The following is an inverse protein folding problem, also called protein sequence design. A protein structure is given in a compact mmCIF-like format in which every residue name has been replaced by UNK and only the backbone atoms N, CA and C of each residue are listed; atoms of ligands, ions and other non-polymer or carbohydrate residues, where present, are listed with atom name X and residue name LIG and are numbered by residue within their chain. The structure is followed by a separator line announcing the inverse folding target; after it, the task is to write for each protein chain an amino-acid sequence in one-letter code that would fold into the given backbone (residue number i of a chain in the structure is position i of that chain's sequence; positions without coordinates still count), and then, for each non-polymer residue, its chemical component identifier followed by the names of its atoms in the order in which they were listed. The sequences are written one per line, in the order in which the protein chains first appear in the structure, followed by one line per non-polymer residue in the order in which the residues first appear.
data_IF_545512108788
#
_entry.id   IF_545512108788
#
_cell.length_a   1.000
_cell.length_b   1.000
_cell.length_c   1.000
_cell.angle_alpha   90.00
_cell.angle_beta   90.00
_cell.angle_gamma   90.00
#
_symmetry.space_group_name_H-M   'P 1'
#
loop_
_entity.id
_entity.type
_entity.pdbx_description
1 polymer ?
#
# COMPACT_ATOMS: atom_id res chain seq x y z
N UNK A 1 0.01 4.97 12.71
CA UNK A 1 1.32 5.23 13.08
C UNK A 1 1.61 6.39 12.14
N UNK A 2 2.70 7.14 13.60
CA UNK A 2 3.68 8.33 13.30
C UNK A 2 4.76 7.35 12.14
N UNK A 3 5.52 8.45 11.63
CA UNK A 3 7.09 8.04 10.82
C UNK A 3 7.74 6.97 11.76
N UNK A 4 8.18 5.83 11.63
CA UNK A 4 9.24 5.37 12.39
C UNK A 4 10.61 6.79 12.87
N UNK A 5 10.66 5.91 14.48
CA UNK A 5 12.01 7.13 15.20
C UNK A 5 12.93 6.67 13.91
N UNK A 6 13.47 5.77 13.28
CA UNK A 6 14.36 5.14 12.38
C UNK A 6 14.67 6.00 11.16
N UNK A 7 13.66 6.64 11.35
CA UNK A 7 13.12 7.24 9.67
C UNK A 7 12.92 6.88 8.16
N UNK A 8 12.54 5.43 8.74
CA UNK A 8 11.89 4.35 7.77
C UNK A 8 10.09 5.13 7.39
N UNK A 9 10.02 4.83 6.15
CA UNK A 9 8.21 5.00 6.36
C UNK A 9 7.94 3.94 6.58
N UNK A 10 6.27 4.06 7.26
CA UNK A 10 5.34 3.10 7.77
C UNK A 10 4.15 3.38 6.75
N UNK A 11 4.01 2.21 6.02
CA UNK A 11 2.46 2.11 5.74
C UNK A 11 1.47 1.47 6.05
N UNK A 12 1.04 2.29 6.42
CA UNK A 12 -0.39 2.13 7.23
C UNK A 12 -1.60 1.71 6.15
N UNK A 13 -2.14 -0.11 6.52
CA UNK A 13 -3.08 0.01 5.50
C UNK A 13 -4.32 0.04 6.08
N UNK A 14 -5.28 0.10 4.84
CA UNK A 14 -6.56 0.04 5.06
C UNK A 14 -7.71 -0.38 4.81
N UNK A 15 -8.77 -0.73 4.96
CA UNK A 15 -10.01 -1.59 4.06
C UNK A 15 -11.09 -0.87 4.65
N UNK A 16 -12.03 -1.00 3.28
CA UNK A 16 -13.52 -0.31 3.50
C UNK A 16 -13.98 -1.65 2.18
N UNK A 17 -15.73 -1.64 2.93
CA UNK A 17 -16.69 -1.98 1.79
C UNK A 17 -16.61 -0.93 0.40
N UNK A 18 -16.33 -1.10 -0.73
CA UNK A 18 -17.25 -0.15 -1.91
C UNK A 18 -18.37 1.19 -1.83
N UNK A 19 -19.09 0.43 -0.47
CA UNK A 19 -20.43 0.58 -0.27
C UNK A 19 -20.31 1.57 0.39
N UNK A 20 -19.45 1.73 1.82
CA UNK A 20 -19.17 2.16 2.74
C UNK A 20 -18.41 3.55 2.52
N UNK A 21 -17.90 4.71 2.95
CA UNK A 21 -17.17 5.68 2.69
C UNK A 21 -15.98 5.59 4.25
N UNK A 22 -16.08 4.59 5.03
CA UNK A 22 -15.57 4.25 6.24
C UNK A 22 -14.14 3.49 6.05
N UNK A 23 -13.08 4.03 5.88
CA UNK A 23 -11.81 3.20 5.95
C UNK A 23 -11.53 2.69 7.79
N UNK A 24 -11.39 1.15 7.30
CA UNK A 24 -10.91 0.53 8.41
C UNK A 24 -9.87 0.38 8.71
N UNK A 25 -8.75 0.17 9.76
CA UNK A 25 -7.03 0.14 9.56
C UNK A 25 -7.07 -1.89 9.92
N UNK A 26 -6.48 -1.98 8.85
CA UNK A 26 -5.92 -3.74 8.77
C UNK A 26 -4.87 -4.33 8.99
N UNK A 27 -4.11 -3.31 9.54
CA UNK A 27 -2.62 -3.49 9.60
C UNK A 27 -1.46 -2.19 9.16
N UNK A 28 -0.77 -2.39 9.65
CA UNK A 28 1.06 -2.07 8.91
C UNK A 28 2.12 -2.62 8.94
N UNK A 29 2.77 -2.09 8.26
CA UNK A 29 4.13 -2.74 7.36
C UNK A 29 4.94 -1.51 7.69
N UNK A 30 6.41 -1.85 8.31
CA UNK A 30 7.66 -0.62 8.08
C UNK A 30 8.12 -1.22 6.97
N UNK A 31 8.61 0.37 5.88
CA UNK A 31 9.39 -0.06 4.93
C UNK A 31 10.97 -0.37 5.58
N UNK A 32 11.64 -0.48 4.10
CA UNK A 32 13.40 -0.75 4.44
C UNK A 32 14.24 0.67 3.83
N UNK A 33 15.18 0.41 3.34
CA UNK A 33 16.36 2.19 3.39
C UNK A 33 15.67 2.06 1.80
N UNK A 34 15.38 0.95 0.96
CA UNK A 34 14.91 0.99 -0.48
C UNK A 34 13.33 2.14 -0.35
N UNK A 35 12.49 1.41 0.04
CA UNK A 35 11.00 1.90 0.30
C UNK A 35 11.20 3.89 1.29
N UNK A 36 12.37 4.17 2.37
CA UNK A 36 13.11 5.43 2.25
C UNK A 36 12.91 6.54 1.51
N UNK A 37 14.36 5.84 0.66
CA UNK A 37 14.36 7.06 -0.98
C UNK A 37 13.77 7.10 -1.80
N UNK A 38 12.74 6.04 -1.96
CA UNK A 38 11.24 6.21 -2.53
C UNK A 38 10.05 7.20 -1.85
N UNK A 39 10.24 6.84 -0.38
CA UNK A 39 9.70 7.68 0.28
C UNK A 39 10.29 9.35 -0.19
N UNK A 40 10.96 9.52 0.42
CA UNK A 40 11.99 10.92 0.31
C UNK A 40 11.33 11.29 -1.54
N UNK A 41 11.92 10.96 -2.51
CA UNK A 41 11.91 11.22 -3.69
C UNK A 41 10.04 11.45 -3.76
N UNK A 42 9.35 10.68 -3.63
CA UNK A 42 7.71 11.27 -3.14
C UNK A 42 7.49 12.45 -2.24
N UNK A 43 8.52 12.60 -1.11
CA UNK A 43 8.13 13.78 -0.94
C UNK A 43 8.23 15.10 -0.96
N UNK A 44 9.55 15.10 -1.82
CA UNK A 44 10.07 16.16 -2.27
C UNK A 44 9.47 16.57 -3.80
N UNK A 45 8.57 15.43 -4.32
CA UNK A 45 7.86 16.29 -5.24
C UNK A 45 8.56 16.92 -6.61
N UNK A 46 9.88 16.17 -6.67
CA UNK A 46 10.97 16.08 -7.74
C UNK A 46 10.22 15.57 -8.77
N UNK A 47 11.00 15.42 -10.18
CA UNK A 47 10.69 14.91 -11.65
C UNK A 47 10.27 13.20 -11.76
N UNK A 48 10.95 12.90 -10.68
CA UNK A 48 10.98 11.67 -10.33
C UNK A 48 9.75 10.75 -9.26
N UNK A 49 8.56 12.02 -8.57
CA UNK A 49 8.07 11.64 -7.12
C UNK A 49 7.06 10.48 -8.12
N UNK A 50 6.09 10.43 -9.20
CA UNK A 50 5.48 10.11 -9.59
C UNK A 50 6.02 8.52 -9.91
N UNK A 51 6.88 8.07 -10.45
CA UNK A 51 7.60 7.22 -10.70
C UNK A 51 7.90 6.61 -9.32
N UNK A 52 8.30 7.06 -8.26
CA UNK A 52 8.78 7.36 -7.24
C UNK A 52 7.18 6.20 -6.60
N UNK A 53 6.67 7.15 -6.26
CA UNK A 53 4.58 6.69 -5.60
C UNK A 53 4.40 5.29 -6.53
N UNK A 54 4.42 5.42 -7.96
CA UNK A 54 3.98 3.90 -8.61
C UNK A 54 4.82 3.12 -8.03
N UNK A 55 6.09 2.64 -7.71
CA UNK A 55 6.68 1.71 -7.20
C UNK A 55 6.34 1.54 -5.65
N UNK A 56 6.58 2.63 -5.02
CA UNK A 56 5.48 2.44 -3.25
C UNK A 56 3.94 1.71 -4.06
N UNK A 57 3.07 1.83 -4.57
CA UNK A 57 1.96 1.58 -4.67
C UNK A 57 1.92 0.36 -4.77
N UNK A 58 3.12 -0.34 -6.13
CA UNK A 58 3.39 -1.36 -6.56
C UNK A 58 3.92 -2.64 -5.91
N UNK A 59 4.94 -2.00 -4.70
CA UNK A 59 4.98 -2.48 -3.63
C UNK A 59 3.79 -3.17 -2.23
N UNK A 60 2.90 -2.03 -2.00
CA UNK A 60 1.98 -2.14 -1.16
C UNK A 60 1.23 -3.39 -2.00
N UNK A 61 0.79 -2.94 -3.37
CA UNK A 61 0.20 -4.20 -3.68
C UNK A 61 0.75 -5.21 -3.87
N UNK A 62 1.90 -5.60 -4.40
CA UNK A 62 2.26 -7.02 -4.15
C UNK A 62 2.57 -7.43 -2.94
N UNK A 63 2.55 -7.30 -1.40
CA UNK A 63 2.70 -7.45 -0.40
C UNK A 63 1.25 -7.83 -0.07
N UNK A 64 -0.03 -6.86 -0.58
CA UNK A 64 -1.13 -7.10 -0.18
C UNK A 64 -2.01 -8.65 -0.84
N UNK A 65 -1.24 -8.69 -2.59
CA UNK A 65 -2.14 -9.83 -3.14
C UNK A 65 -1.24 -11.20 -2.26
N UNK A 66 -0.26 -11.09 -1.67
CA UNK A 66 0.42 -12.49 -1.24
C UNK A 66 -0.48 -13.07 0.12
N UNK A 67 -0.95 -12.06 0.97
CA UNK A 67 -1.53 -12.36 2.27
C UNK A 67 -2.69 -11.83 1.89
N UNK A 68 -3.51 -12.36 0.96
CA UNK A 68 -4.93 -11.30 0.62
C UNK A 68 -5.80 -12.37 1.67
N UNK A 69 -5.84 -13.76 1.23
CA UNK A 69 -6.97 -14.63 1.96
C UNK A 69 -6.71 -14.33 3.18
N UNK A 70 -5.47 -14.22 3.70
CA UNK A 70 -5.32 -14.32 5.35
C UNK A 70 -6.00 -12.93 6.06
N UNK A 71 -5.77 -11.94 5.46
CA UNK A 71 -5.68 -10.28 5.31
C UNK A 71 -7.43 -10.60 5.20
N UNK A 72 -7.92 -10.79 4.74
CA UNK A 72 -9.42 -10.47 4.92
C UNK A 72 -10.16 -11.42 6.03
N UNK A 73 -9.59 -12.65 6.07
CA UNK A 73 -10.33 -13.17 6.99
C UNK A 73 -9.92 -12.45 8.14
N UNK A 74 -8.99 -11.91 8.32
CA UNK A 74 -8.57 -11.46 9.67
C UNK A 74 -9.19 -9.72 9.95
N UNK A 75 -9.47 -9.13 8.40
CA UNK A 75 -10.50 -7.94 8.39
C UNK A 75 -11.86 -8.59 9.19
N UNK A 76 -12.56 -9.28 8.29
CA UNK A 76 -14.21 -9.70 8.45
C UNK A 76 -14.16 -10.19 9.92
N UNK A 77 -13.15 -10.70 10.95
CA UNK A 77 -12.84 -11.06 12.42
C UNK A 77 -12.89 -10.00 13.02
N UNK A 78 -11.97 -8.94 12.71
CA UNK A 78 -11.80 -7.97 13.66
C UNK A 78 -12.77 -6.51 13.13
N UNK A 79 -13.58 -6.73 11.75
CA UNK A 79 -14.68 -5.94 11.55
C UNK A 79 -15.93 -6.80 10.80
N UNK A 80 -16.75 -7.40 11.85
CA UNK A 80 -17.70 -7.96 11.49
C UNK A 80 -18.64 -7.65 10.46
N UNK A 81 -19.18 -6.40 10.49
CA UNK A 81 -20.00 -5.52 9.41
C UNK A 81 -19.27 -5.49 7.95
N UNK A 82 -18.12 -5.98 8.19
CA UNK A 82 -17.74 -6.09 6.56
C UNK A 82 -17.93 -7.33 5.73
N UNK A 83 -18.55 -8.30 6.89
CA UNK A 83 -18.58 -9.95 6.34
C UNK A 83 -19.61 -9.84 5.08
N UNK A 84 -20.07 -9.11 4.97
CA UNK A 84 -21.41 -9.14 3.93
C UNK A 84 -20.64 -8.50 2.68
N UNK A 85 -19.52 -7.94 2.42
CA UNK A 85 -18.82 -7.16 1.25
C UNK A 85 -17.38 -8.46 1.61
N UNK A 86 -17.37 -9.20 1.78
CA UNK A 86 -15.90 -9.72 1.57
C UNK A 86 -15.13 -9.35 0.60
N UNK A 87 -16.10 -10.07 -0.28
CA UNK A 87 -15.73 -9.97 -1.84
C UNK A 87 -15.91 -8.77 -2.71
N UNK A 88 -16.12 -7.27 -2.20
CA UNK A 88 -16.08 -6.22 -2.43
C UNK A 88 -15.16 -5.30 -1.93
N UNK A 89 -14.40 -5.86 -1.08
CA UNK A 89 -13.31 -5.13 -0.24
C UNK A 89 -12.30 -4.18 -1.22
N UNK A 90 -12.25 -3.21 -0.95
CA UNK A 90 -11.30 -2.03 -1.30
C UNK A 90 -10.00 -1.82 -0.05
N UNK A 91 -8.63 -2.05 -0.92
CA UNK A 91 -7.25 -1.60 0.12
C UNK A 91 -6.89 -0.24 0.05
N UNK A 92 -6.57 0.21 0.44
CA UNK A 92 -5.66 1.38 0.67
C UNK A 92 -4.87 1.54 1.57
N UNK A 93 -3.43 2.58 1.21
CA UNK A 93 -2.57 2.69 2.47
C UNK A 93 -2.61 3.79 2.81
N UNK A 94 -2.24 4.22 3.85
CA UNK A 94 -1.80 5.95 4.11
C UNK A 94 0.09 5.59 4.49
N UNK A 95 0.66 6.54 3.69
CA UNK A 95 2.10 6.95 4.15
C UNK A 95 2.11 7.38 4.96
N UNK A 96 2.97 6.91 6.25
CA UNK A 96 3.73 7.77 6.94
C UNK A 96 5.48 8.09 6.89
N UNK A 97 5.31 9.47 6.67
CA UNK A 97 7.10 9.33 6.65
C UNK A 97 7.24 11.34 6.66
N UNK A 98 8.09 11.41 7.29
CA UNK A 98 8.36 12.79 7.82
C UNK A 98 8.36 13.92 6.58
N UNK A 99 7.73 15.01 7.25
CA UNK A 99 7.48 16.03 5.46
C UNK A 99 7.04 16.11 4.37
N UNK A 100 5.94 14.79 4.77
CA UNK A 100 5.14 14.92 4.01
C UNK A 100 4.11 15.90 3.73
N UNK A 101 3.47 16.56 2.49
CA UNK A 101 2.52 16.97 2.49
C UNK A 101 1.08 16.51 2.76
N UNK A 102 -0.01 17.52 2.55
CA UNK A 102 -1.50 16.86 3.25
C UNK A 102 -2.00 16.39 2.46
N UNK A 103 -1.73 16.27 0.73
CA UNK A 103 -2.27 15.31 0.14
C UNK A 103 -2.03 14.02 -0.35
N UNK A 104 -0.04 14.06 0.32
CA UNK A 104 0.45 12.70 0.40
C UNK A 104 -0.01 11.95 1.75
N UNK A 105 -0.74 12.12 2.28
CA UNK A 105 -0.67 12.01 3.40
C UNK A 105 -2.61 11.00 3.90
N UNK A 106 -3.10 11.38 2.20
CA UNK A 106 -4.25 10.86 1.95
C UNK A 106 -4.25 9.23 1.93
N UNK A 107 -5.47 8.86 2.44
CA UNK A 107 -4.89 7.24 1.72
C UNK A 107 -5.15 6.77 0.77
N UNK A 108 -4.16 6.20 -0.34
CA UNK A 108 -4.30 5.74 -1.66
C UNK A 108 -5.04 4.26 -1.70
N UNK A 109 -5.80 4.18 -2.56
CA UNK A 109 -6.20 3.25 -2.77
C UNK A 109 -5.18 2.22 -3.97
N UNK A 110 -5.46 0.82 -3.76
CA UNK A 110 -4.51 0.30 -4.04
C UNK A 110 -5.62 -1.06 -4.63
N UNK A 111 -5.22 -1.41 -6.31
CA UNK A 111 -5.71 -2.83 -6.56
C UNK A 111 -4.72 -3.85 -6.19
N UNK A 112 -4.97 -5.00 -5.38
CA UNK A 112 -4.23 -5.95 -4.61
C UNK A 112 -4.15 -6.75 -6.27
N UNK A 113 -2.95 -7.03 -6.98
CA UNK A 113 -2.67 -7.63 -8.44
C UNK A 113 -1.57 -8.46 -7.97
N UNK A 114 -1.16 -9.78 -8.71
CA UNK A 114 -0.48 -10.28 -9.07
C UNK A 114 0.67 -9.93 -9.72
N UNK A 115 1.67 -8.86 -9.81
CA UNK A 115 2.70 -8.59 -10.15
C UNK A 115 3.80 -9.74 -10.69
N UNK A 116 3.46 -10.36 -12.26
CA UNK A 116 4.54 -10.96 -12.79
C UNK A 116 5.88 -10.15 -12.92
N UNK A 117 6.54 -10.69 -12.57
CA UNK A 117 7.84 -10.09 -12.33
C UNK A 117 8.11 -9.05 -13.69
N UNK A 118 8.37 -7.99 -13.49
CA UNK A 118 8.98 -6.90 -14.80
C UNK A 118 10.05 -8.06 -15.55
N UNK A 119 10.97 -8.54 -14.83
CA UNK A 119 12.37 -9.72 -14.99
C UNK A 119 11.64 -11.04 -16.15
N UNK A 120 10.61 -11.29 -15.99
CA UNK A 120 9.73 -12.68 -17.11
C UNK A 120 9.65 -12.24 -18.25
N UNK A 121 8.94 -10.63 -18.90
CA UNK A 121 8.84 -10.27 -19.75
C UNK A 121 10.10 -9.94 -20.46
N UNK A 122 11.38 -9.37 -19.55
CA UNK A 122 12.19 -9.43 -20.31
C UNK A 122 13.36 -10.84 -20.82
N UNK A 123 13.51 -11.80 -20.04
CA UNK A 123 13.02 -13.08 -19.94
C UNK A 123 12.61 -14.12 -21.81
N UNK A 124 11.72 -13.33 -21.89
CA UNK A 124 10.67 -13.98 -23.27
C UNK A 124 11.15 -13.08 -24.24
N UNK A 125 11.48 -12.10 -24.00
CA UNK A 125 12.15 -10.89 -25.30
C UNK A 125 13.77 -11.45 -25.90
N UNK A 126 14.56 -12.02 -24.73
CA UNK A 126 16.06 -12.58 -25.06
C UNK A 126 16.29 -13.62 -25.26
N UNK A 127 15.11 -14.77 -24.72
CA UNK A 127 14.75 -16.05 -25.59
C UNK A 127 14.35 -16.34 -26.63
#
# INVERSE_FOLDING_TARGET
QSPGEDGLPIFNLFVRSKVAEVWYPCGSFKGDDRSAALASNYRDQGLLAGLSKNQLDSGVSGSLYRDMNKLVDTVVRGYPQLKKSRDDLEFGYKLAYEGLGEEQKKITVVKPEEKKGVFDNIKSMFG
#
